data_IF_598615819930
#
_entry.id   IF_598615819930
#
_cell.length_a   1.000
_cell.length_b   1.000
_cell.length_c   1.000
_cell.angle_alpha   90.00
_cell.angle_beta   90.00
_cell.angle_gamma   90.00
#
_symmetry.space_group_name_H-M   'P 1'
#
loop_
_entity.id
_entity.type
_entity.pdbx_description
1 polymer ?
#
# COMPACT_ATOMS: atom_id res chain seq x y z
N UNK A 1 -7.05 -13.47 1.25
CA UNK A 1 -6.36 -12.85 0.22
C UNK A 1 -6.84 -11.03 0.33
N UNK A 2 -6.21 -9.75 0.17
CA UNK A 2 -6.31 -8.89 0.07
C UNK A 2 -6.80 -8.40 -1.01
N UNK A 3 -7.82 -7.19 -1.14
CA UNK A 3 -8.05 -6.87 -2.27
C UNK A 3 -9.54 -7.08 -3.15
N UNK A 4 -10.22 -8.23 -2.33
CA UNK A 4 -10.96 -8.79 -3.11
C UNK A 4 -12.62 -8.20 -2.55
N UNK A 5 -13.49 -8.71 -4.00
CA UNK A 5 -15.00 -8.28 -3.66
C UNK A 5 -15.07 -7.17 -4.13
N UNK A 6 -15.53 -6.67 -3.10
CA UNK A 6 -16.11 -5.01 -2.81
C UNK A 6 -14.81 -3.86 -1.70
N UNK A 7 -14.12 -4.84 -1.72
CA UNK A 7 -12.96 -3.72 -0.70
C UNK A 7 -12.44 -2.69 -1.59
N UNK A 8 -11.88 -1.75 -0.80
CA UNK A 8 -11.47 -0.11 -1.50
C UNK A 8 -10.67 0.19 -0.43
N UNK A 9 -9.18 0.84 -1.24
CA UNK A 9 -8.00 1.18 -0.68
C UNK A 9 -6.79 -0.02 -1.33
N UNK A 10 -7.28 -1.03 -2.40
CA UNK A 10 -6.66 -2.19 -2.46
C UNK A 10 -5.43 -1.52 -3.65
N UNK A 11 -4.89 -0.72 -4.24
CA UNK A 11 -3.98 0.20 -4.84
C UNK A 11 -3.62 1.26 -4.39
N UNK A 12 -2.57 1.52 -4.66
CA UNK A 12 -1.99 2.98 -4.66
C UNK A 12 -2.63 4.44 -5.53
N UNK A 13 -3.17 3.73 -6.51
CA UNK A 13 -3.98 4.95 -6.80
C UNK A 13 -5.44 5.37 -6.47
N UNK A 14 -6.33 4.21 -5.97
CA UNK A 14 -7.18 4.63 -5.15
C UNK A 14 -6.64 5.70 -3.70
N UNK A 15 -5.67 4.80 -3.39
CA UNK A 15 -5.50 5.55 -2.29
C UNK A 15 -5.22 7.35 -2.50
N UNK A 16 -4.42 7.17 -3.22
CA UNK A 16 -3.78 8.69 -3.58
C UNK A 16 -5.10 9.29 -3.93
N UNK A 17 -6.04 8.69 -4.87
CA UNK A 17 -7.37 9.58 -5.08
C UNK A 17 -8.26 9.64 -3.91
N UNK A 18 -8.13 8.63 -3.01
CA UNK A 18 -8.41 9.18 -1.61
C UNK A 18 -8.14 10.45 -1.17
N UNK A 19 -7.09 10.54 -0.77
CA UNK A 19 -6.01 11.22 0.28
C UNK A 19 -5.93 12.38 -0.60
N UNK A 20 -6.17 12.59 -1.99
CA UNK A 20 -6.38 14.20 -2.91
C UNK A 20 -8.09 14.48 -2.45
N UNK A 21 -8.59 13.73 -2.72
CA UNK A 21 -10.29 14.56 -2.37
C UNK A 21 -10.24 14.17 -1.06
N UNK A 22 -9.66 13.25 -0.01
CA UNK A 22 -10.03 14.53 1.35
C UNK A 22 -9.60 15.89 1.94
N UNK A 23 -8.04 16.04 1.24
CA UNK A 23 -7.57 16.98 1.32
C UNK A 23 -6.95 17.60 3.20
N UNK A 24 -7.09 16.40 4.03
CA UNK A 24 -6.98 16.65 4.86
C UNK A 24 -5.61 16.15 6.02
N UNK A 25 -5.09 17.19 6.73
CA UNK A 25 -3.32 16.44 7.13
C UNK A 25 -3.43 15.47 8.54
N UNK A 26 -5.21 15.17 8.66
CA UNK A 26 -5.02 14.05 9.91
C UNK A 26 -5.11 12.51 8.84
N UNK A 27 -5.50 12.43 7.70
CA UNK A 27 -5.77 11.68 6.66
C UNK A 27 -3.69 10.59 7.07
N UNK A 28 -3.79 9.60 7.08
CA UNK A 28 -2.59 8.73 6.72
C UNK A 28 -2.86 7.35 6.04
N UNK A 29 -1.77 6.33 6.18
CA UNK A 29 -2.06 5.07 5.60
C UNK A 29 -1.55 4.41 6.74
N UNK A 30 -1.89 3.41 6.75
CA UNK A 30 -1.16 1.84 7.66
C UNK A 30 -0.80 1.40 6.04
N UNK A 31 0.26 0.41 5.90
CA UNK A 31 0.72 -0.25 4.99
C UNK A 31 0.60 -1.78 5.76
N UNK A 32 0.04 -2.97 5.59
CA UNK A 32 0.50 -3.87 5.73
C UNK A 32 1.05 -5.02 4.90
N UNK A 33 1.91 -5.35 5.21
CA UNK A 33 2.80 -6.25 3.96
C UNK A 33 2.39 -7.28 3.48
N UNK A 34 1.64 -8.15 4.63
CA UNK A 34 0.87 -9.28 3.83
C UNK A 34 0.08 -8.53 2.92
N UNK A 35 -0.81 -7.55 2.84
CA UNK A 35 -1.61 -7.37 2.11
C UNK A 35 -1.02 -6.64 0.65
N UNK A 36 -0.25 -5.94 0.86
CA UNK A 36 1.22 -5.04 -0.41
C UNK A 36 1.50 -6.64 -1.16
N UNK A 37 1.98 -7.16 -0.46
CA UNK A 37 2.43 -8.14 -1.23
C UNK A 37 1.43 -9.38 -1.72
N UNK A 38 0.10 -9.96 -1.30
CA UNK A 38 -0.92 -10.26 -1.97
C UNK A 38 -1.38 -9.56 -3.16
N UNK A 39 -1.48 -8.23 -2.96
CA UNK A 39 -1.94 -7.26 -4.02
C UNK A 39 -1.04 -7.53 -5.09
N UNK A 40 0.36 -7.62 -5.21
CA UNK A 40 1.42 -7.62 -5.90
C UNK A 40 2.37 -6.65 -6.04
N UNK A 41 2.66 -6.37 -4.94
CA UNK A 41 3.34 -5.49 -4.60
C UNK A 41 5.00 -6.20 -3.83
N UNK A 42 6.61 -6.09 -4.89
CA UNK A 42 7.42 -6.83 -4.70
C UNK A 42 7.71 -6.08 -3.57
N UNK A 43 7.70 -6.25 -2.65
CA UNK A 43 8.54 -5.64 -1.48
C UNK A 43 9.86 -6.16 -0.41
N UNK A 44 10.32 -7.16 -1.34
CA UNK A 44 11.39 -7.51 -0.97
C UNK A 44 12.46 -6.71 -2.03
N UNK A 45 12.03 -6.14 -3.36
CA UNK A 45 12.81 -4.84 -4.21
C UNK A 45 12.15 -3.62 -3.54
N UNK A 46 13.31 -3.41 -2.18
CA UNK A 46 12.65 -2.58 -1.44
C UNK A 46 12.79 -0.78 -2.34
N UNK A 47 13.60 -0.94 -3.32
CA UNK A 47 13.98 0.41 -4.02
C UNK A 47 13.21 1.16 -4.78
N UNK A 48 12.12 -0.37 -5.48
CA UNK A 48 11.46 -0.21 -6.66
C UNK A 48 9.79 -0.03 -6.15
N UNK A 49 9.61 -0.44 -4.86
CA UNK A 49 8.72 -0.81 -4.10
C UNK A 49 7.97 0.95 -3.37
N UNK A 50 9.49 1.11 -2.66
CA UNK A 50 9.75 3.04 -2.37
C UNK A 50 9.47 3.70 -3.45
N UNK A 51 10.01 3.45 -4.57
CA UNK A 51 9.96 4.38 -5.95
C UNK A 51 8.36 4.18 -6.20
N UNK A 52 7.30 3.55 -6.16
CA UNK A 52 6.25 3.44 -6.35
C UNK A 52 5.33 3.89 -5.34
N UNK A 53 5.61 4.21 -4.29
CA UNK A 53 4.75 4.76 -2.90
C UNK A 53 5.53 6.53 -3.48
N UNK A 54 6.58 6.73 -3.64
CA UNK A 54 7.01 8.22 -4.04
C UNK A 54 6.31 8.66 -5.02
N UNK A 55 6.14 7.68 -6.63
CA UNK A 55 5.41 8.17 -7.64
C UNK A 55 4.20 8.66 -7.28
N UNK A 56 3.61 8.10 -6.63
CA UNK A 56 1.80 8.30 -5.84
C UNK A 56 2.12 9.59 -4.91
N UNK A 57 3.01 10.02 -4.33
CA UNK A 57 3.22 10.61 -2.99
C UNK A 57 2.42 10.57 -1.85
N UNK A 58 2.68 8.87 -1.76
CA UNK A 58 1.94 8.36 -0.35
C UNK A 58 2.94 8.24 0.54
N UNK A 59 4.47 8.22 0.18
CA UNK A 59 5.17 7.97 1.33
C UNK A 59 5.04 8.91 3.10
N UNK A 60 4.55 9.83 2.24
CA UNK A 60 4.79 11.16 3.49
C UNK A 60 3.34 10.81 4.30
N UNK A 61 2.06 10.22 3.85
CA UNK A 61 0.95 10.22 4.48
C UNK A 61 1.25 8.31 5.34
N UNK A 62 2.09 8.10 5.06
CA UNK A 62 2.47 6.19 5.70
C UNK A 62 2.91 6.51 7.39
N UNK A 63 2.04 6.05 8.27
CA UNK A 63 2.57 6.23 9.95
C UNK A 63 2.51 5.33 10.58
N UNK A 64 1.79 4.28 9.81
CA UNK A 64 2.30 2.71 10.99
C UNK A 64 2.61 1.87 9.44
N UNK A 65 3.06 0.67 10.01
CA UNK A 65 3.26 -0.17 8.98
C UNK A 65 3.29 -1.73 10.31
N UNK A 66 1.75 -2.73 9.53
CA UNK A 66 1.51 -3.67 9.86
C UNK A 66 2.63 -4.55 9.47
N UNK A 67 3.98 -4.89 10.19
CA UNK A 67 4.83 -6.13 10.08
C UNK A 67 4.62 -7.72 9.44
N UNK A 68 3.70 -7.72 8.57
CA UNK A 68 2.97 -9.34 8.42
C UNK A 68 4.08 -10.15 7.39
N UNK A 69 4.41 -11.46 7.82
CA UNK A 69 5.05 -12.04 6.55
C UNK A 69 3.18 -12.55 5.85
N UNK A 70 3.90 -12.98 4.61
CA UNK A 70 2.37 -13.76 4.02
C UNK A 70 2.27 -15.42 3.74
N UNK A 71 1.41 -15.70 4.22
CA UNK A 71 1.20 -17.30 3.84
C UNK A 71 1.12 -18.25 2.06
N UNK A 72 1.02 -16.54 1.19
CA UNK A 72 0.78 -16.84 -0.22
C UNK A 72 2.15 -16.71 -1.14
N UNK A 73 2.73 -16.97 -1.47
CA UNK A 73 3.86 -17.11 -2.48
C UNK A 73 3.95 -16.71 -3.23
N UNK A 74 4.48 -15.44 -3.80
CA UNK A 74 3.88 -14.15 -4.85
C UNK A 74 4.98 -13.66 -6.06
N UNK A 75 6.20 -13.94 -5.28
CA UNK A 75 7.64 -13.16 -6.02
C UNK A 75 8.35 -14.41 -5.41
N UNK A 76 8.98 -15.39 -6.23
CA UNK A 76 9.91 -16.51 -5.95
C UNK A 76 11.15 -15.31 -6.32
#
# INVERSE_FOLDING_TARGET
MSGKGSEVGINFNQLAYLIGKLANDRIKICLDTCHLWDAGYNIKNYEEFKAELIKYDLLRHVSVIHLNDSKWPKFT
#
